data_IF_315762848096
#
_entry.id   IF_315762848096
#
_cell.length_a   1.000
_cell.length_b   1.000
_cell.length_c   1.000
_cell.angle_alpha   90.00
_cell.angle_beta   90.00
_cell.angle_gamma   90.00
#
_symmetry.space_group_name_H-M   'P 1'
#
loop_
_entity.id
_entity.type
_entity.pdbx_description
1 polymer ?
#
# COMPACT_ATOMS: atom_id res chain seq x y z
N UNK A 1 19.55 -52.24 -21.51
CA UNK A 1 18.85 -51.07 -21.28
C UNK A 1 18.16 -51.08 -22.96
N UNK A 2 16.43 -51.36 -22.95
CA UNK A 2 16.40 -51.19 -24.38
C UNK A 2 15.98 -50.01 -24.98
N UNK A 3 16.28 -49.67 -25.73
CA UNK A 3 15.86 -48.29 -26.99
C UNK A 3 14.29 -47.21 -26.00
N UNK A 4 13.67 -47.74 -25.48
CA UNK A 4 12.58 -46.88 -24.73
C UNK A 4 12.77 -46.06 -23.46
N UNK A 5 13.85 -46.94 -22.70
CA UNK A 5 14.57 -45.86 -21.75
C UNK A 5 15.90 -44.61 -21.65
N UNK A 6 16.42 -44.85 -23.19
CA UNK A 6 17.28 -44.06 -23.49
C UNK A 6 15.94 -42.79 -23.87
N UNK A 7 15.09 -42.83 -25.15
CA UNK A 7 13.64 -42.09 -25.38
C UNK A 7 13.26 -41.31 -23.26
N UNK A 8 13.34 -42.10 -22.79
CA UNK A 8 12.23 -41.65 -21.54
C UNK A 8 13.38 -40.57 -20.85
N UNK A 9 14.75 -41.09 -20.84
CA UNK A 9 15.96 -39.73 -20.22
C UNK A 9 16.11 -38.93 -21.46
N UNK A 10 15.84 -38.81 -22.31
CA UNK A 10 16.13 -37.71 -23.17
C UNK A 10 15.01 -36.11 -22.97
N UNK A 11 13.40 -37.32 -23.43
CA UNK A 11 12.79 -36.45 -22.92
C UNK A 11 12.36 -35.28 -21.44
N UNK A 12 13.10 -36.43 -20.43
CA UNK A 12 12.88 -35.60 -19.19
C UNK A 12 13.95 -34.55 -19.37
N UNK A 13 15.28 -34.90 -19.81
CA UNK A 13 16.07 -33.66 -19.91
C UNK A 13 15.46 -32.98 -20.57
N UNK A 14 14.69 -33.03 -21.58
CA UNK A 14 14.41 -31.91 -22.73
C UNK A 14 13.17 -31.01 -21.97
N UNK A 15 12.04 -31.56 -20.68
CA UNK A 15 11.56 -31.05 -19.94
C UNK A 15 11.99 -30.36 -18.76
N UNK A 16 12.85 -30.71 -18.20
CA UNK A 16 13.88 -30.37 -17.65
C UNK A 16 14.37 -28.58 -17.70
N UNK A 17 15.29 -28.55 -19.16
CA UNK A 17 16.17 -27.44 -19.46
C UNK A 17 14.24 -26.15 -19.83
N UNK A 18 13.18 -26.66 -20.25
CA UNK A 18 12.03 -26.19 -20.84
C UNK A 18 11.94 -25.54 -19.28
N UNK A 19 11.90 -26.37 -18.10
CA UNK A 19 11.17 -25.81 -17.31
C UNK A 19 12.32 -24.38 -16.55
N UNK A 20 13.47 -24.67 -16.28
CA UNK A 20 15.01 -24.04 -16.23
C UNK A 20 14.19 -22.66 -17.04
N UNK A 21 14.33 -23.20 -18.48
CA UNK A 21 13.64 -21.51 -19.01
C UNK A 21 12.78 -20.46 -18.28
N UNK A 22 11.44 -21.19 -18.52
CA UNK A 22 10.17 -20.81 -17.74
C UNK A 22 10.25 -20.09 -16.46
N UNK A 23 11.54 -20.76 -15.08
CA UNK A 23 11.53 -20.14 -14.18
C UNK A 23 12.45 -19.13 -14.34
N UNK A 24 13.47 -18.68 -15.57
CA UNK A 24 14.21 -18.01 -15.74
C UNK A 24 13.40 -16.14 -16.19
N UNK A 25 12.82 -16.94 -17.10
CA UNK A 25 11.76 -15.60 -17.79
C UNK A 25 10.40 -15.18 -16.33
N UNK A 26 9.95 -15.76 -15.48
CA UNK A 26 9.38 -15.68 -13.91
C UNK A 26 10.33 -14.46 -12.96
N UNK A 27 11.62 -14.78 -12.84
CA UNK A 27 12.79 -14.28 -12.37
C UNK A 27 13.13 -12.73 -13.24
N UNK A 28 12.96 -13.01 -14.82
CA UNK A 28 13.41 -11.79 -15.56
C UNK A 28 12.38 -11.05 -15.73
N UNK A 29 11.04 -11.24 -15.55
CA UNK A 29 9.75 -10.57 -14.83
C UNK A 29 9.41 -9.73 -13.83
N UNK A 30 9.81 -10.60 -12.76
CA UNK A 30 10.27 -9.97 -11.48
C UNK A 30 11.03 -9.08 -11.01
N UNK A 31 12.32 -9.07 -11.70
CA UNK A 31 12.93 -8.05 -11.63
C UNK A 31 12.71 -7.07 -12.85
N UNK A 32 11.94 -6.91 -14.09
CA UNK A 32 11.78 -5.92 -14.83
C UNK A 32 10.55 -5.06 -13.86
N UNK A 33 9.89 -6.15 -13.31
CA UNK A 33 8.80 -5.26 -12.41
C UNK A 33 8.83 -4.37 -11.46
N UNK A 34 10.55 -5.07 -10.45
CA UNK A 34 10.83 -3.96 -9.24
C UNK A 34 11.88 -2.85 -9.89
N UNK A 35 12.04 -2.93 -11.45
CA UNK A 35 12.49 -1.53 -11.57
C UNK A 35 11.73 -0.68 -12.25
N UNK A 36 10.41 -1.07 -12.82
CA UNK A 36 9.91 -0.38 -13.35
C UNK A 36 9.00 0.68 -12.46
N UNK A 37 8.37 -0.61 -11.44
CA UNK A 37 7.37 -0.22 -10.26
C UNK A 37 7.95 -0.36 -8.74
N UNK A 38 9.40 -0.03 -8.56
CA UNK A 38 10.16 -0.29 -7.39
C UNK A 38 9.96 -1.52 -6.50
N UNK A 39 10.84 -1.39 -5.42
CA UNK A 39 10.56 -2.66 -4.80
C UNK A 39 9.16 -2.84 -4.49
N UNK A 40 8.43 -4.21 -4.26
CA UNK A 40 7.14 -4.49 -3.96
C UNK A 40 7.03 -4.38 -2.41
N UNK A 41 7.74 -4.16 -1.58
CA UNK A 41 8.43 -4.05 -0.12
C UNK A 41 8.86 -2.49 -0.05
N UNK A 42 8.02 -1.37 -0.28
CA UNK A 42 8.59 -0.46 0.48
C UNK A 42 7.76 -0.27 1.61
N UNK A 43 8.47 -0.57 3.14
CA UNK A 43 7.90 -0.44 4.16
C UNK A 43 7.14 0.60 4.51
N UNK A 44 5.61 0.66 3.48
CA UNK A 44 4.67 1.33 4.07
C UNK A 44 3.71 0.35 5.00
N UNK A 45 3.35 1.21 6.29
CA UNK A 45 2.36 0.86 7.18
C UNK A 45 1.55 0.01 6.27
N UNK A 46 1.07 -1.39 6.91
CA UNK A 46 0.17 -1.58 5.56
C UNK A 46 -1.28 -1.02 5.83
N UNK A 47 -2.05 -0.69 5.15
CA UNK A 47 -3.00 0.31 4.93
C UNK A 47 -4.13 -0.64 5.95
N UNK A 48 -5.11 0.13 7.00
CA UNK A 48 -5.99 -0.51 7.41
C UNK A 48 -7.00 -1.50 6.64
N UNK A 49 -7.77 -2.38 7.33
CA UNK A 49 -8.45 -2.86 6.49
C UNK A 49 -9.84 -2.25 6.37
N UNK A 50 -11.00 -2.64 5.17
CA UNK A 50 -11.97 -1.85 5.37
C UNK A 50 -12.82 -2.21 6.34
N UNK A 51 -12.89 -3.28 7.20
CA UNK A 51 -13.86 -3.14 8.52
C UNK A 51 -12.80 -2.58 9.53
N UNK A 52 -11.59 -2.20 9.64
CA UNK A 52 -11.03 -1.10 10.26
C UNK A 52 -11.48 -0.20 10.28
N UNK A 53 -11.21 0.52 8.79
CA UNK A 53 -11.95 1.68 8.67
C UNK A 53 -13.13 2.11 8.88
N UNK A 54 -14.35 1.46 8.55
CA UNK A 54 -15.90 1.44 8.51
C UNK A 54 -16.02 1.12 10.32
N UNK A 55 -15.54 0.68 11.56
CA UNK A 55 -15.33 0.59 12.84
C UNK A 55 -14.62 2.32 13.84
N UNK A 56 -13.73 2.55 12.59
CA UNK A 56 -12.64 3.44 13.15
C UNK A 56 -13.61 5.12 12.66
N UNK A 57 -14.54 4.97 11.36
CA UNK A 57 -15.09 6.41 10.92
C UNK A 57 -17.02 5.92 11.98
N UNK A 58 -17.38 4.96 12.55
CA UNK A 58 -18.02 4.74 13.42
C UNK A 58 -18.21 5.13 14.96
N UNK A 59 -16.50 5.10 14.84
CA UNK A 59 -16.18 5.92 16.72
C UNK A 59 -16.19 6.93 16.36
N UNK A 60 -15.42 7.80 15.29
CA UNK A 60 -15.38 8.82 15.38
C UNK A 60 -16.56 9.58 14.71
N UNK A 61 -17.85 8.89 14.56
CA UNK A 61 -19.08 9.42 13.89
C UNK A 61 -19.76 9.66 15.93
N UNK A 62 -19.79 8.95 16.35
CA UNK A 62 -20.34 8.71 17.92
C UNK A 62 -19.28 9.40 18.64
N UNK A 63 -18.01 9.62 18.62
CA UNK A 63 -17.16 10.59 19.64
C UNK A 63 -17.68 12.17 19.51
N UNK A 64 -16.73 12.21 18.37
CA UNK A 64 -16.37 13.54 17.53
C UNK A 64 -17.38 14.13 17.35
N UNK A 65 -18.48 13.73 16.16
CA UNK A 65 -19.69 14.48 16.30
C UNK A 65 -20.59 14.62 17.27
N UNK A 66 -20.67 13.72 18.44
CA UNK A 66 -21.16 13.93 19.79
C UNK A 66 -21.13 15.17 20.04
N UNK A 67 -19.75 15.03 20.48
CA UNK A 67 -19.06 16.01 21.45
C UNK A 67 -18.96 17.46 20.57
N UNK A 68 -18.99 17.95 19.05
CA UNK A 68 -18.75 19.29 18.80
C UNK A 68 -20.14 19.56 18.77
N UNK A 69 -21.65 18.46 18.63
CA UNK A 69 -23.04 18.93 18.64
C UNK A 69 -23.25 19.61 20.27
N UNK A 70 -22.80 18.91 21.16
CA UNK A 70 -22.72 18.93 22.69
C UNK A 70 -22.14 20.69 22.60
N UNK A 71 -21.05 20.79 22.26
CA UNK A 71 -19.89 22.09 22.57
C UNK A 71 -20.96 23.36 21.66
N UNK A 72 -21.45 22.93 20.17
CA UNK A 72 -22.80 23.89 19.14
C UNK A 72 -23.65 23.66 20.52
N UNK A 73 -24.56 23.09 21.00
CA UNK A 73 -25.55 23.31 22.06
C UNK A 73 -25.09 23.60 23.57
N UNK A 74 -24.16 23.80 24.19
CA UNK A 74 -23.45 24.81 24.81
C UNK A 74 -23.60 26.28 24.71
N UNK A 75 -22.94 26.46 23.69
CA UNK A 75 -22.78 27.84 22.72
C UNK A 75 -21.29 27.97 23.34
N UNK A 76 -20.61 27.52 23.94
CA UNK A 76 -19.01 27.29 23.76
C UNK A 76 -18.10 27.39 22.29
N UNK A 77 -18.88 27.29 21.65
CA UNK A 77 -17.76 27.00 19.95
C UNK A 77 -19.33 27.61 19.15
N UNK A 78 -18.85 28.22 18.21
CA UNK A 78 -19.78 29.06 16.98
C UNK A 78 -19.54 28.12 15.54
N UNK A 79 -20.53 27.87 14.57
CA UNK A 79 -19.94 27.51 13.65
C UNK A 79 -18.62 28.21 12.88
N UNK A 80 -18.62 29.22 12.84
CA UNK A 80 -17.77 29.80 12.40
C UNK A 80 -16.27 29.12 12.92
N UNK A 81 -16.48 29.25 14.23
CA UNK A 81 -14.73 28.81 14.87
C UNK A 81 -14.69 27.19 14.47
N UNK A 82 -15.84 26.48 14.16
CA UNK A 82 -15.53 25.26 13.59
C UNK A 82 -14.87 25.10 12.25
N UNK A 83 -15.41 25.92 11.64
CA UNK A 83 -15.21 26.09 9.95
C UNK A 83 -13.63 26.58 10.59
N UNK A 84 -13.15 27.46 11.10
CA UNK A 84 -11.76 27.81 11.21
C UNK A 84 -10.80 26.79 11.46
N UNK A 85 -11.09 26.37 12.49
CA UNK A 85 -10.58 25.15 13.17
C UNK A 85 -10.68 23.62 12.32
N UNK A 86 -11.21 23.78 11.41
CA UNK A 86 -11.40 22.76 10.30
C UNK A 86 -10.32 22.66 9.05
N UNK A 87 -10.62 24.24 8.51
CA UNK A 87 -9.24 24.78 7.83
C UNK A 87 -7.60 24.79 8.11
N UNK A 88 -7.84 24.76 9.43
CA UNK A 88 -6.37 24.98 10.23
C UNK A 88 -5.81 23.78 10.47
N UNK A 89 -6.71 22.44 10.62
CA UNK A 89 -6.25 20.84 10.12
C UNK A 89 -5.62 20.49 8.97
N UNK A 90 -6.20 20.87 7.95
CA UNK A 90 -5.64 20.25 6.64
C UNK A 90 -4.39 20.58 5.85
N UNK A 91 -4.23 22.37 6.53
CA UNK A 91 -2.60 22.65 6.21
C UNK A 91 -1.30 22.21 7.36
N UNK A 92 -1.85 21.65 8.49
CA UNK A 92 -1.12 20.81 9.05
C UNK A 92 -0.60 19.63 8.24
N UNK A 93 -1.70 18.39 7.34
CA UNK A 93 -1.50 17.32 6.49
C UNK A 93 -0.73 17.93 5.06
N UNK A 94 -0.15 19.08 4.95
CA UNK A 94 0.72 19.42 3.31
C UNK A 94 1.92 19.16 4.35
N UNK A 95 2.45 19.83 5.51
CA UNK A 95 3.64 19.94 5.96
C UNK A 95 4.44 18.47 5.91
N UNK A 96 3.48 17.40 6.08
CA UNK A 96 4.42 16.23 6.09
C UNK A 96 4.87 15.58 4.39
N UNK A 97 4.22 16.04 3.48
CA UNK A 97 4.38 15.58 2.45
C UNK A 97 5.82 16.02 1.52
N UNK A 98 5.91 17.64 2.36
CA UNK A 98 7.05 17.98 1.76
C UNK A 98 8.58 17.97 2.00
N UNK A 99 8.60 17.12 2.97
CA UNK A 99 10.32 16.80 3.21
C UNK A 99 10.93 15.57 2.88
N UNK A 100 10.40 15.08 2.18
CA UNK A 100 10.42 14.04 0.66
C UNK A 100 11.74 14.52 -0.35
N UNK A 101 11.52 15.82 -1.03
CA UNK A 101 12.06 16.32 -1.94
C UNK A 101 13.11 17.00 -2.18
N UNK A 102 14.46 16.91 -0.94
CA UNK A 102 15.35 17.35 -0.99
C UNK A 102 16.31 16.47 -1.45
N UNK A 103 16.69 16.55 -2.56
CA UNK A 103 18.27 16.30 -3.73
C UNK A 103 19.14 14.80 -3.06
N UNK A 104 18.87 13.61 -3.35
CA UNK A 104 20.42 13.28 -3.32
C UNK A 104 20.52 12.90 -4.91
N UNK A 105 21.93 14.14 -5.18
CA UNK A 105 22.91 14.01 -6.46
C UNK A 105 23.99 13.39 -5.74
N UNK A 106 24.51 12.20 -6.14
CA UNK A 106 25.68 11.44 -6.41
C UNK A 106 25.54 10.03 -6.62
#
# INVERSE_FOLDING_TARGET
>A
MGANGQAVQTMNKRKVKLLNKKRAEVKNQKKVAVLQKGKRTVLRKHRPSKKKQQKDAKRHRIYVEAEKAKLLKTGLVTKEDIEKMEAEKDDDKASDEADAAMDVEE
#
